data_IF_157930309409
#
_entry.id   IF_157930309409
#
_cell.length_a   1.000
_cell.length_b   1.000
_cell.length_c   1.000
_cell.angle_alpha   90.00
_cell.angle_beta   90.00
_cell.angle_gamma   90.00
#
_symmetry.space_group_name_H-M   'P 1'
#
loop_
_entity.id
_entity.type
_entity.pdbx_description
1 polymer ?
#
# COMPACT_ATOMS: atom_id res chain seq x y z
N UNK A 1 18.29 -10.94 -12.66
CA UNK A 1 18.41 -11.86 -11.89
C UNK A 1 18.22 -13.27 -12.18
N UNK A 2 18.94 -13.91 -12.58
CA UNK A 2 19.51 -14.85 -12.94
C UNK A 2 20.03 -15.97 -11.94
N UNK A 3 19.34 -16.82 -11.25
CA UNK A 3 19.58 -17.72 -10.16
C UNK A 3 19.49 -17.35 -8.96
N UNK A 4 18.80 -16.10 -8.74
CA UNK A 4 18.71 -15.77 -7.04
C UNK A 4 17.26 -17.04 -6.53
N UNK A 5 17.33 -17.22 -5.38
CA UNK A 5 15.86 -17.79 -4.87
C UNK A 5 15.62 -16.49 -3.92
N UNK A 6 14.58 -16.81 -3.42
CA UNK A 6 13.44 -16.17 -2.49
C UNK A 6 14.13 -15.55 -1.63
N UNK A 7 15.47 -16.13 -0.99
CA UNK A 7 15.96 -15.83 0.37
C UNK A 7 16.58 -14.18 0.17
N UNK A 8 16.86 -13.78 -1.15
CA UNK A 8 17.35 -12.51 -1.48
C UNK A 8 15.93 -11.49 -1.34
N UNK A 9 14.85 -11.86 -1.21
CA UNK A 9 14.11 -10.66 -1.15
C UNK A 9 13.20 -11.08 0.48
N UNK A 10 13.52 -11.86 1.41
CA UNK A 10 12.95 -12.30 2.28
C UNK A 10 13.45 -11.73 2.80
N UNK A 11 12.67 -10.62 4.18
CA UNK A 11 12.93 -9.70 5.42
C UNK A 11 13.28 -10.89 6.28
N UNK A 12 14.07 -11.32 7.18
CA UNK A 12 13.80 -12.30 8.24
C UNK A 12 13.61 -11.98 9.31
N UNK A 13 13.35 -12.32 10.22
CA UNK A 13 12.86 -12.13 11.23
C UNK A 13 11.95 -10.80 11.55
N UNK A 14 10.85 -10.53 10.86
CA UNK A 14 10.39 -9.48 10.89
C UNK A 14 9.59 -9.03 12.09
N UNK A 15 9.64 -8.09 12.54
CA UNK A 15 8.86 -7.49 13.52
C UNK A 15 7.24 -7.68 13.78
N UNK A 16 6.66 -8.80 14.73
CA UNK A 16 5.86 -9.74 14.93
C UNK A 16 5.50 -9.12 16.23
N UNK A 17 3.92 -9.04 16.09
CA UNK A 17 2.94 -9.17 17.43
C UNK A 17 2.67 -10.00 17.88
N UNK A 18 1.34 -10.28 19.15
CA UNK A 18 0.91 -11.15 20.17
C UNK A 18 -0.60 -10.76 20.14
N UNK A 19 -1.43 -11.26 19.80
CA UNK A 19 -3.27 -11.30 19.99
C UNK A 19 -3.78 -9.24 20.75
N UNK A 20 -2.67 -10.22 21.53
CA UNK A 20 -3.10 -8.77 22.87
C UNK A 20 -2.29 -7.82 22.42
N UNK A 21 -1.79 -7.38 21.42
CA UNK A 21 -1.20 -5.86 21.16
C UNK A 21 -2.22 -5.13 20.94
N UNK A 22 -2.00 -3.82 21.66
CA UNK A 22 -3.26 -2.76 21.44
C UNK A 22 -3.31 -2.37 19.78
N UNK A 23 -4.33 -2.00 19.63
CA UNK A 23 -4.34 -0.94 18.31
C UNK A 23 -3.26 -0.01 17.91
N UNK A 24 -3.21 0.91 19.22
CA UNK A 24 -2.44 2.09 19.47
C UNK A 24 -0.86 1.44 18.93
N UNK A 25 -0.29 0.78 19.77
CA UNK A 25 0.99 0.27 20.00
C UNK A 25 0.93 -0.41 18.71
N UNK A 26 0.26 -1.67 17.65
CA UNK A 26 0.19 -1.60 16.35
C UNK A 26 0.25 -0.33 15.38
N UNK A 27 -0.32 0.38 15.36
CA UNK A 27 -0.44 1.90 14.62
C UNK A 27 1.20 2.61 14.60
N UNK A 28 1.60 2.43 16.11
CA UNK A 28 2.74 3.17 16.46
C UNK A 28 3.82 2.07 15.99
N UNK A 29 4.21 1.05 16.32
CA UNK A 29 4.91 0.16 15.69
C UNK A 29 5.12 0.58 14.18
N UNK A 30 4.21 0.66 13.31
CA UNK A 30 3.86 0.37 12.08
C UNK A 30 4.65 1.57 11.55
N UNK A 31 4.18 2.71 12.04
CA UNK A 31 4.90 4.29 11.92
C UNK A 31 6.17 4.07 12.03
N UNK A 32 6.93 3.65 13.35
CA UNK A 32 7.91 3.79 13.72
C UNK A 32 8.98 2.74 12.78
N UNK A 33 8.29 2.20 12.56
CA UNK A 33 9.28 1.07 11.38
C UNK A 33 9.11 0.55 10.27
N UNK A 34 8.10 1.94 9.39
CA UNK A 34 7.49 2.13 8.26
C UNK A 34 7.33 0.66 7.42
N UNK A 35 6.66 0.11 8.07
CA UNK A 35 5.90 -0.62 7.78
C UNK A 35 4.05 -1.22 7.47
N UNK A 36 3.44 -1.53 6.72
CA UNK A 36 2.31 -1.15 6.77
C UNK A 36 1.92 -2.65 6.95
N UNK A 37 2.03 -3.72 7.29
CA UNK A 37 1.88 -4.88 8.13
C UNK A 37 2.51 -5.41 8.92
N UNK A 38 2.19 -6.01 10.00
CA UNK A 38 2.70 -6.85 10.72
C UNK A 38 1.83 -8.39 11.49
N UNK A 39 3.03 -9.70 10.82
CA UNK A 39 2.43 -10.62 11.30
C UNK A 39 1.91 -11.04 13.01
N UNK A 40 1.20 -11.54 13.24
CA UNK A 40 0.45 -11.78 14.13
C UNK A 40 1.18 -13.66 14.73
N UNK A 41 2.08 -13.81 16.04
CA UNK A 41 1.91 -14.69 16.62
C UNK A 41 2.06 -15.33 17.35
N UNK A 42 2.06 -16.75 17.99
CA UNK A 42 1.57 -17.48 19.17
C UNK A 42 3.24 -17.16 20.14
N UNK A 43 2.74 -17.78 21.11
CA UNK A 43 4.53 -18.00 22.02
C UNK A 43 5.20 -19.01 21.16
N UNK A 44 4.65 -19.80 20.60
CA UNK A 44 5.55 -20.52 20.03
C UNK A 44 6.20 -20.11 18.39
N UNK A 45 6.44 -19.25 18.51
CA UNK A 45 6.31 -18.31 16.92
C UNK A 45 5.52 -19.06 15.59
N UNK A 46 4.42 -19.40 15.56
CA UNK A 46 3.49 -19.84 14.75
C UNK A 46 2.78 -18.54 14.34
N UNK A 47 2.64 -18.85 13.20
CA UNK A 47 1.44 -17.52 12.56
C UNK A 47 0.19 -17.53 12.46
N UNK A 48 -0.19 -16.84 13.18
CA UNK A 48 -1.72 -16.65 13.67
C UNK A 48 -2.32 -16.06 12.42
N UNK A 49 -1.84 -14.83 12.01
CA UNK A 49 -2.19 -14.20 10.89
C UNK A 49 -1.22 -12.90 10.41
N UNK A 50 -2.23 -11.99 10.00
CA UNK A 50 -1.36 -10.47 9.28
C UNK A 50 -1.81 -9.29 9.90
N UNK A 51 -1.60 -8.27 10.68
CA UNK A 51 -2.56 -7.22 10.93
C UNK A 51 -2.57 -6.02 10.06
N UNK A 52 -2.57 -5.10 9.11
CA UNK A 52 -2.58 -4.35 8.25
C UNK A 52 -2.83 -2.98 9.26
N UNK A 53 -2.21 -1.97 8.36
CA UNK A 53 -2.28 -0.77 8.70
C UNK A 53 -4.43 -0.09 8.29
N UNK A 54 -4.41 -0.78 7.54
CA UNK A 54 -6.20 -0.50 6.95
C UNK A 54 -7.00 -1.45 7.67
N UNK A 55 -6.94 -2.30 8.14
CA UNK A 55 -7.58 -2.94 9.40
C UNK A 55 -7.63 -2.11 10.72
N UNK A 56 -6.48 -1.57 10.69
CA UNK A 56 -6.42 -0.94 12.55
C UNK A 56 -7.57 0.65 12.25
N UNK A 57 -6.87 1.21 11.30
CA UNK A 57 -8.04 1.87 11.07
C UNK A 57 -9.12 1.95 10.82
N UNK A 58 -8.99 0.96 10.42
CA UNK A 58 -10.68 0.72 10.14
C UNK A 58 -11.90 0.49 11.22
N UNK A 59 -11.25 -0.48 11.89
CA UNK A 59 -11.50 -0.63 13.43
C UNK A 59 -11.60 0.20 14.34
N UNK A 60 -10.69 1.41 14.27
CA UNK A 60 -10.56 2.58 14.83
C UNK A 60 -12.06 3.57 14.51
N UNK A 61 -11.86 3.60 13.13
CA UNK A 61 -12.88 4.26 12.89
C UNK A 61 -14.46 3.81 12.96
N UNK A 62 -14.67 2.57 12.88
CA UNK A 62 -15.99 1.93 13.35
C UNK A 62 -16.08 2.31 14.90
N UNK A 63 -15.11 1.69 15.97
CA UNK A 63 -15.38 2.45 16.91
C UNK A 63 -15.59 3.57 17.65
N UNK A 64 -14.94 4.85 16.74
CA UNK A 64 -15.29 6.22 17.34
C UNK A 64 -16.97 6.19 16.60
N UNK A 65 -17.18 5.41 16.04
CA UNK A 65 -19.01 5.77 15.04
C UNK A 65 -19.80 5.05 16.55
N UNK A 66 -19.62 4.13 17.45
CA UNK A 66 -20.28 3.69 18.52
C UNK A 66 -19.94 4.04 19.52
N UNK A 67 -20.70 4.21 20.74
CA UNK A 67 -20.47 4.61 21.92
C UNK A 67 -19.55 3.67 22.69
N UNK A 68 -18.23 4.01 23.10
CA UNK A 68 -17.58 3.53 23.92
C UNK A 68 -17.30 2.31 24.17
N UNK A 69 -16.88 1.21 23.73
CA UNK A 69 -16.19 0.19 24.52
C UNK A 69 -15.43 0.60 25.49
N UNK A 70 -15.11 0.49 26.68
CA UNK A 70 -14.49 0.42 27.58
C UNK A 70 -12.54 -0.07 27.26
N UNK A 71 -12.76 -1.14 26.68
CA UNK A 71 -11.64 -2.12 26.54
C UNK A 71 -10.98 -1.92 25.09
N UNK A 72 -9.59 -1.94 25.70
CA UNK A 72 -8.80 -1.22 24.29
C UNK A 72 -8.86 -2.26 22.90
N UNK A 73 -8.97 -1.61 21.92
CA UNK A 73 -9.41 -2.20 20.45
C UNK A 73 -7.62 -2.89 20.56
N UNK A 74 -7.75 -4.66 20.14
CA UNK A 74 -6.56 -5.42 20.15
C UNK A 74 -5.86 -5.86 18.52
N UNK A 75 -4.88 -6.58 18.32
CA UNK A 75 -4.98 -7.40 17.50
C UNK A 75 -5.79 -8.47 17.11
N UNK A 76 -6.30 -9.22 18.33
CA UNK A 76 -7.28 -10.05 17.70
C UNK A 76 -8.74 -10.05 17.07
N UNK A 77 -9.03 -8.41 17.47
CA UNK A 77 -10.29 -7.53 16.86
C UNK A 77 -10.13 -7.38 15.30
N UNK A 78 -8.69 -7.23 14.98
CA UNK A 78 -8.54 -7.28 13.99
C UNK A 78 -7.34 -7.65 13.06
N UNK A 79 -7.20 -9.06 13.80
CA UNK A 79 -6.41 -10.33 12.73
C UNK A 79 -7.23 -10.77 11.53
N UNK A 80 -6.46 -10.26 10.24
CA UNK A 80 -7.21 -11.11 9.20
C UNK A 80 -6.14 -12.53 9.18
N UNK A 81 -7.13 -14.03 8.78
CA UNK A 81 -6.37 -14.74 7.91
C UNK A 81 -5.65 -14.56 6.81
N UNK A 82 -4.48 -15.62 7.04
CA UNK A 82 -3.69 -15.69 6.04
C UNK A 82 -4.10 -16.54 4.55
N UNK A 83 -4.18 -15.30 3.70
CA UNK A 83 -5.17 -15.83 2.70
C UNK A 83 -3.90 -16.58 1.38
N UNK A 84 -2.45 -16.56 1.75
CA UNK A 84 -1.39 -17.22 1.35
C UNK A 84 0.14 -17.06 2.08
N UNK A 85 0.87 -18.25 2.18
CA UNK A 85 2.10 -18.41 2.71
C UNK A 85 3.46 -19.02 1.44
N UNK A 86 4.15 -19.16 1.56
CA UNK A 86 5.00 -19.19 1.46
C UNK A 86 6.10 -20.39 1.55
N UNK A 87 6.73 -21.03 1.40
CA UNK A 87 8.28 -21.74 1.80
C UNK A 87 9.75 -21.03 1.03
N UNK A 88 10.51 -21.00 2.26
CA UNK A 88 11.88 -20.42 2.07
C UNK A 88 12.84 -21.01 0.57
N UNK A 89 12.00 -21.93 0.09
CA UNK A 89 12.86 -22.54 -1.40
C UNK A 89 11.91 -22.05 -2.70
N UNK A 90 11.24 -21.38 -2.68
CA UNK A 90 9.85 -21.02 -3.72
C UNK A 90 10.96 -20.23 -4.14
N UNK A 91 10.39 -19.99 -5.68
CA UNK A 91 10.98 -19.01 -6.54
C UNK A 91 10.43 -17.46 -6.10
N UNK A 92 11.08 -16.41 -6.79
CA UNK A 92 10.72 -15.04 -6.70
C UNK A 92 9.23 -14.97 -7.41
N UNK A 93 9.06 -15.69 -8.73
CA UNK A 93 8.56 -15.62 -9.56
C UNK A 93 6.69 -16.26 -8.95
N UNK A 94 7.16 -17.46 -8.16
CA UNK A 94 5.48 -17.72 -7.94
C UNK A 94 5.14 -16.84 -6.82
N UNK A 95 6.43 -16.32 -5.81
CA UNK A 95 5.43 -15.30 -4.34
C UNK A 95 5.24 -14.39 -5.03
N UNK A 96 5.56 -13.44 -6.34
CA UNK A 96 5.52 -12.57 -6.57
C UNK A 96 3.60 -12.65 -7.77
N UNK A 97 3.57 -14.04 -7.96
CA UNK A 97 2.57 -14.79 -8.77
C UNK A 97 1.31 -14.29 -7.55
N UNK A 98 1.61 -15.33 -6.17
CA UNK A 98 1.02 -14.78 -5.14
C UNK A 98 0.22 -13.58 -4.43
N UNK A 99 1.34 -13.07 -4.47
CA UNK A 99 0.88 -11.57 -4.25
C UNK A 99 -0.03 -10.66 -5.10
N UNK A 100 0.21 -11.46 -6.29
CA UNK A 100 -0.54 -10.33 -7.59
C UNK A 100 -2.08 -11.22 -7.88
N UNK A 101 -1.87 -12.52 -7.41
CA UNK A 101 -3.51 -13.25 -8.09
C UNK A 101 -4.27 -13.04 -6.85
N UNK A 102 -4.09 -12.74 -5.17
CA UNK A 102 -4.65 -12.48 -4.10
C UNK A 102 -4.73 -11.08 -4.05
N UNK A 103 -4.19 -9.96 -4.35
CA UNK A 103 -4.11 -9.06 -4.35
C UNK A 103 -3.90 -8.35 -3.06
N UNK A 104 -2.66 -9.32 -2.73
CA UNK A 104 -2.31 -9.03 -1.01
C UNK A 104 -0.68 -7.79 -1.28
N UNK A 105 -0.37 -7.60 -0.48
CA UNK A 105 1.16 -6.70 -0.10
C UNK A 105 1.80 -7.78 0.63
N UNK A 106 1.99 -8.57 1.42
CA UNK A 106 2.95 -9.19 2.18
C UNK A 106 2.47 -10.65 2.28
N UNK A 107 3.34 -11.33 1.99
CA UNK A 107 3.23 -12.78 1.65
C UNK A 107 4.34 -13.33 3.09
N UNK A 108 4.10 -14.15 4.20
CA UNK A 108 4.49 -15.01 4.84
C UNK A 108 5.02 -16.16 4.35
N UNK A 109 6.43 -15.99 4.91
CA UNK A 109 7.46 -17.14 4.31
C UNK A 109 7.41 -17.91 5.79
N UNK A 110 7.16 -19.17 5.72
CA UNK A 110 7.28 -20.27 6.78
C UNK A 110 8.04 -21.40 6.33
N UNK A 111 8.66 -21.46 7.66
CA UNK A 111 9.26 -23.20 7.95
C UNK A 111 9.17 -23.95 8.56
N UNK A 112 8.35 -25.00 8.51
CA UNK A 112 7.92 -25.91 9.76
C UNK A 112 7.13 -25.57 10.34
N UNK A 113 6.13 -24.39 9.30
CA UNK A 113 4.79 -24.27 10.36
C UNK A 113 4.80 -22.88 11.67
N UNK A 114 6.41 -22.44 11.45
CA UNK A 114 6.69 -21.34 11.75
C UNK A 114 7.15 -20.22 10.91
N UNK A 115 6.77 -18.79 11.33
CA UNK A 115 7.06 -17.63 10.76
C UNK A 115 9.06 -17.77 10.58
N UNK A 116 9.02 -17.79 9.77
CA UNK A 116 10.57 -17.30 9.31
C UNK A 116 11.29 -15.84 9.08
N UNK A 117 10.26 -15.58 7.57
CA UNK A 117 10.32 -13.94 7.46
C UNK A 117 8.60 -13.63 6.38
N UNK A 118 8.94 -12.42 6.03
CA UNK A 118 7.85 -12.12 5.10
C UNK A 118 8.67 -11.24 3.81
N UNK A 119 7.84 -11.62 2.46
CA UNK A 119 8.24 -10.77 1.51
C UNK A 119 7.10 -10.44 1.36
N UNK A 120 7.22 -9.25 0.36
CA UNK A 120 6.30 -8.12 0.16
C UNK A 120 6.44 -7.17 -0.86
N UNK A 121 5.60 -6.56 -1.57
CA UNK A 121 5.32 -6.05 -3.19
C UNK A 121 6.76 -4.80 -3.09
N UNK A 122 6.67 -4.48 -2.34
CA UNK A 122 8.19 -3.26 -1.84
C UNK A 122 9.16 -4.31 -1.80
N UNK A 123 9.41 -5.41 -1.76
CA UNK A 123 10.77 -6.32 -1.72
C UNK A 123 11.19 -6.35 -3.51
N UNK A 124 10.03 -6.41 -4.21
CA UNK A 124 10.27 -6.78 -5.46
C UNK A 124 10.54 -5.13 -6.29
N UNK A 125 9.43 -4.23 -5.79
CA UNK A 125 10.27 -3.05 -6.32
C UNK A 125 11.28 -2.48 -6.19
N UNK A 126 12.13 -2.70 -5.39
CA UNK A 126 13.06 -2.56 -4.78
C UNK A 126 14.68 -3.02 -5.99
N UNK A 127 13.78 -4.07 -5.93
CA UNK A 127 15.23 -5.34 -6.98
C UNK A 127 14.97 -4.57 -8.41
N UNK A 128 13.36 -3.88 -8.86
CA UNK A 128 13.13 -3.43 -9.77
C UNK A 128 13.83 -1.61 -9.93
N UNK A 129 14.30 -0.92 -9.39
CA UNK A 129 14.75 0.16 -9.11
C UNK A 129 16.02 0.17 -9.15
N UNK A 130 16.80 -0.88 -9.30
CA UNK A 130 17.89 -0.93 -9.46
C UNK A 130 18.32 -0.85 -10.95
N UNK A 131 17.59 -0.89 -11.68
CA UNK A 131 17.15 -0.57 -13.35
C UNK A 131 18.06 -2.36 -14.39
N UNK A 132 18.74 -3.02 -13.51
CA UNK A 132 18.73 -4.18 -13.81
C UNK A 132 18.02 -5.25 -14.56
N UNK A 133 16.80 -5.35 -14.25
CA UNK A 133 15.36 -6.17 -15.00
C UNK A 133 15.31 -5.46 -15.98
N UNK A 134 14.93 -6.68 -17.14
CA UNK A 134 14.36 -5.80 -18.59
C UNK A 134 13.43 -5.38 -18.22
N UNK A 135 13.27 -4.20 -19.12
CA UNK A 135 12.02 -3.47 -19.20
C UNK A 135 12.31 -2.35 -18.16
N UNK A 136 12.76 -2.41 -17.30
CA UNK A 136 12.89 -1.54 -15.87
C UNK A 136 13.81 -0.43 -16.49
N UNK A 137 14.00 -0.17 -17.41
CA UNK A 137 14.67 1.45 -17.91
C UNK A 137 13.84 1.94 -19.46
N UNK A 138 12.31 1.53 -19.53
CA UNK A 138 11.79 2.05 -20.50
C UNK A 138 11.09 3.39 -19.74
N UNK A 139 11.11 4.23 -20.92
CA UNK A 139 10.52 5.22 -20.68
C UNK A 139 8.59 5.16 -19.75
N UNK A 140 8.50 6.16 -18.63
CA UNK A 140 7.75 5.88 -17.92
C UNK A 140 5.93 6.04 -18.57
N UNK A 141 6.71 7.06 -19.95
CA UNK A 141 5.19 7.48 -20.71
C UNK A 141 4.70 6.13 -21.42
N UNK A 142 5.50 5.14 -21.60
CA UNK A 142 4.38 4.16 -22.45
C UNK A 142 3.99 3.32 -21.86
N UNK A 143 4.44 3.25 -20.21
CA UNK A 143 3.17 2.27 -19.11
C UNK A 143 2.59 3.31 -18.40
N UNK A 144 1.93 4.04 -18.97
CA UNK A 144 0.43 4.85 -18.17
C UNK A 144 -0.70 3.57 -17.81
N UNK A 145 -1.35 3.68 -16.36
CA UNK A 145 -2.47 3.04 -16.05
C UNK A 145 -3.23 3.77 -17.27
N UNK A 146 -4.38 3.10 -17.36
CA UNK A 146 -5.63 3.30 -18.34
C UNK A 146 -5.46 4.91 -17.97
N UNK A 147 -6.88 5.54 -18.59
CA UNK A 147 -6.42 6.94 -18.60
C UNK A 147 -8.29 7.42 -17.24
N UNK A 148 -7.93 7.57 -16.20
CA UNK A 148 -8.47 8.15 -15.05
C UNK A 148 -8.77 9.49 -14.96
N UNK A 149 -10.27 9.92 -14.97
CA UNK A 149 -10.41 11.63 -14.41
C UNK A 149 -9.70 11.80 -12.92
N UNK A 150 -8.76 13.10 -13.27
CA UNK A 150 -8.22 13.31 -11.86
C UNK A 150 -9.22 14.10 -11.14
N UNK A 151 -9.17 13.78 -9.64
CA UNK A 151 -9.78 14.57 -8.82
C UNK A 151 -9.35 16.06 -8.61
N UNK A 152 -10.51 17.26 -8.52
CA UNK A 152 -9.62 18.43 -8.50
C UNK A 152 -9.93 18.38 -6.52
N UNK A 153 -8.88 19.59 -6.14
CA UNK A 153 -8.72 19.37 -4.52
C UNK A 153 -9.61 19.90 -3.34
N UNK A 154 -10.83 20.53 -4.04
CA UNK A 154 -12.41 20.73 -3.75
C UNK A 154 -13.57 19.51 -3.30
N UNK A 155 -12.78 18.27 -4.41
CA UNK A 155 -13.79 17.45 -4.47
C UNK A 155 -13.66 17.03 -2.62
N UNK A 156 -14.95 16.23 -2.29
CA UNK A 156 -14.78 15.43 -1.33
C UNK A 156 -14.37 14.24 -0.97
N UNK A 157 -14.17 13.63 0.09
CA UNK A 157 -13.73 12.21 0.53
C UNK A 157 -14.77 11.17 -0.24
N UNK A 158 -15.80 11.71 0.20
CA UNK A 158 -16.82 10.53 -0.45
C UNK A 158 -16.70 10.37 -1.78
N UNK A 159 -16.68 11.69 -2.78
CA UNK A 159 -16.47 11.54 -4.09
C UNK A 159 -15.16 11.17 -4.58
N UNK A 160 -14.12 11.25 -3.96
CA UNK A 160 -13.02 10.14 -4.03
C UNK A 160 -13.29 8.89 -3.58
N UNK A 161 -14.10 8.13 -3.48
CA UNK A 161 -14.28 6.56 -3.11
C UNK A 161 -15.12 6.01 -4.22
N UNK A 162 -15.93 7.07 -4.43
CA UNK A 162 -17.23 6.68 -5.80
C UNK A 162 -16.07 6.63 -6.91
N UNK A 163 -15.40 7.58 -6.85
CA UNK A 163 -14.38 7.99 -8.32
C UNK A 163 -13.13 6.42 -8.38
N UNK A 164 -13.05 6.19 -7.14
CA UNK A 164 -12.20 4.82 -7.27
C UNK A 164 -12.68 3.38 -7.67
N UNK A 165 -14.11 3.68 -6.78
CA UNK A 165 -14.89 2.55 -6.78
C UNK A 165 -15.37 2.39 -8.74
N UNK A 166 -15.65 3.38 -9.07
CA UNK A 166 -15.87 3.58 -10.71
C UNK A 166 -15.02 3.08 -11.57
N UNK A 167 -13.78 3.65 -11.35
CA UNK A 167 -13.07 3.55 -12.23
C UNK A 167 -12.15 2.15 -11.59
N UNK A 168 -12.30 1.59 -10.93
CA UNK A 168 -11.71 0.29 -10.20
C UNK A 168 -9.83 0.80 -9.76
N UNK A 169 -9.33 1.59 -9.86
CA UNK A 169 -8.79 2.53 -9.27
C UNK A 169 -8.53 2.82 -7.80
N UNK A 170 -7.29 2.18 -7.42
CA UNK A 170 -6.98 2.65 -5.59
C UNK A 170 -6.58 3.84 -5.43
N UNK A 171 -6.35 4.51 -6.27
CA UNK A 171 -5.20 5.39 -6.33
C UNK A 171 -5.67 6.51 -7.42
N UNK A 172 -5.78 7.77 -6.91
CA UNK A 172 -6.22 9.08 -7.78
C UNK A 172 -5.59 10.27 -7.49
N UNK A 173 -4.83 11.07 -8.68
CA UNK A 173 -4.45 11.73 -8.84
C UNK A 173 -5.49 13.12 -8.61
N UNK A 174 -4.89 14.21 -7.67
CA UNK A 174 -5.44 15.03 -7.19
C UNK A 174 -4.52 16.41 -8.24
N UNK A 175 -5.53 16.95 -8.87
CA UNK A 175 -5.47 18.18 -10.09
C UNK A 175 -5.81 19.59 -9.82
N UNK A 176 -4.65 20.83 -10.41
CA UNK A 176 -5.22 22.06 -9.99
C UNK A 176 -5.18 22.48 -10.82
N UNK A 177 -5.76 23.37 -11.89
CA UNK A 177 -5.82 23.48 -12.89
C UNK A 177 -4.94 23.37 -14.37
N UNK A 178 -4.72 21.46 -14.30
CA UNK A 178 -4.12 20.41 -14.95
C UNK A 178 -2.84 20.48 -14.59
N UNK A 179 -2.42 20.86 -13.38
CA UNK A 179 -1.20 20.63 -12.71
C UNK A 179 -1.29 19.54 -11.49
N UNK A 180 -0.68 18.48 -11.12
CA UNK A 180 -0.60 17.66 -10.28
C UNK A 180 -0.24 18.04 -8.74
N UNK A 181 -1.08 18.31 -8.01
CA UNK A 181 -0.75 18.67 -6.34
C UNK A 181 -0.58 18.00 -5.30
N UNK A 182 -0.97 16.37 -5.63
CA UNK A 182 -1.01 15.20 -4.94
C UNK A 182 -1.57 14.35 -5.18
N UNK A 183 -1.72 13.20 -4.48
CA UNK A 183 -1.78 11.75 -4.47
C UNK A 183 -3.39 11.21 -3.59
N UNK A 184 -4.27 10.38 -3.30
CA UNK A 184 -5.02 10.09 -2.71
C UNK A 184 -5.00 8.73 -2.75
N UNK A 185 -5.44 7.81 -1.64
CA UNK A 185 -5.90 6.59 -1.48
C UNK A 185 -6.94 6.16 -0.46
N UNK A 186 -7.24 5.18 -0.43
CA UNK A 186 -8.54 4.53 0.36
C UNK A 186 -7.32 4.95 1.85
N UNK A 187 -6.26 4.22 1.78
CA UNK A 187 -5.67 4.91 3.57
C UNK A 187 -5.77 6.04 3.73
N UNK A 188 -5.34 6.82 3.04
CA UNK A 188 -5.39 8.45 2.80
C UNK A 188 -6.84 9.15 3.56
N UNK A 189 -7.76 8.53 2.95
CA UNK A 189 -9.21 8.46 3.47
C UNK A 189 -9.41 8.45 5.01
N UNK A 190 -9.53 7.22 5.31
CA UNK A 190 -9.61 6.76 6.44
C UNK A 190 -8.61 7.21 7.51
N UNK A 191 -7.51 7.32 7.13
CA UNK A 191 -6.26 8.16 8.09
C UNK A 191 -6.60 9.93 8.28
N UNK A 192 -7.66 10.53 7.28
CA UNK A 192 -8.00 11.82 7.68
C UNK A 192 -9.84 11.99 8.66
N UNK A 193 -10.52 10.55 7.82
CA UNK A 193 -11.31 10.19 9.27
C UNK A 193 -11.08 10.24 10.57
N UNK A 194 -10.17 9.07 10.49
CA UNK A 194 -9.68 9.08 12.20
C UNK A 194 -9.51 10.05 12.75
N UNK A 195 -8.84 11.26 12.68
CA UNK A 195 -7.81 12.53 12.65
C UNK A 195 -9.40 13.34 13.09
N UNK A 196 -10.38 13.34 13.04
CA UNK A 196 -11.60 14.22 13.37
C UNK A 196 -11.79 13.71 15.07
N UNK A 197 -12.09 14.88 15.58
CA UNK A 197 -12.44 14.85 16.79
C UNK A 197 -13.50 14.11 17.28
N UNK A 198 -13.26 12.58 18.07
CA UNK A 198 -13.99 11.55 18.51
C UNK A 198 -15.59 12.11 19.39
N UNK A 199 -16.63 11.90 18.26
CA UNK A 199 -17.94 12.26 18.59
C UNK A 199 -19.20 11.74 17.82
N UNK A 200 -20.00 11.49 17.74
CA UNK A 200 -21.42 10.91 16.98
C UNK A 200 -20.74 11.86 15.47
N UNK A 201 -19.80 11.55 14.69
CA UNK A 201 -19.92 12.21 13.40
C UNK A 201 -21.05 12.20 12.51
N UNK A 202 -21.63 13.40 12.47
CA UNK A 202 -22.63 13.75 11.98
C UNK A 202 -22.61 13.40 10.23
N UNK A 203 -22.96 12.92 9.90
CA UNK A 203 -23.53 12.36 8.04
C UNK A 203 -23.03 14.22 7.65
N UNK A 204 -23.53 15.36 7.83
CA UNK A 204 -22.87 16.40 7.59
C UNK A 204 -21.48 16.79 7.55
N UNK A 205 -20.85 15.93 8.89
CA UNK A 205 -19.72 16.51 9.05
C UNK A 205 -18.15 15.80 7.91
N UNK A 206 -18.75 14.82 8.05
CA UNK A 206 -18.02 13.80 6.97
C UNK A 206 -18.04 14.10 5.51
N UNK A 207 -19.34 14.61 5.03
CA UNK A 207 -19.40 15.39 4.10
C UNK A 207 -18.38 16.44 3.58
N UNK A 208 -17.84 16.93 4.23
CA UNK A 208 -17.88 18.27 4.60
C UNK A 208 -15.80 18.26 4.09
N UNK A 209 -14.78 17.19 4.15
CA UNK A 209 -13.80 17.35 4.47
C UNK A 209 -13.77 17.06 2.99
N UNK A 210 -12.41 17.86 2.45
CA UNK A 210 -12.34 17.94 1.10
C UNK A 210 -10.67 16.87 0.86
N UNK A 211 -10.54 16.54 0.01
CA UNK A 211 -9.38 15.84 -0.60
C UNK A 211 -7.90 16.29 -0.76
N UNK A 212 -7.93 17.54 -0.57
CA UNK A 212 -7.14 18.74 -0.29
C UNK A 212 -6.30 18.45 1.01
N UNK A 213 -6.87 18.27 1.98
CA UNK A 213 -6.83 17.89 3.65
C UNK A 213 -6.20 16.25 3.78
N UNK A 214 -6.32 15.26 3.03
CA UNK A 214 -6.43 14.01 3.20
C UNK A 214 -5.35 13.43 2.20
N UNK A 215 -4.97 14.02 0.89
CA UNK A 215 -4.00 13.57 -0.15
C UNK A 215 -2.88 14.04 0.58
N UNK A 216 -1.84 13.09 0.18
CA UNK A 216 -0.46 13.12 -0.12
C UNK A 216 0.90 14.05 -1.44
N UNK A 217 1.16 15.25 -1.17
CA UNK A 217 1.99 15.51 -1.88
C UNK A 217 3.19 14.67 -2.03
N UNK A 218 3.34 14.64 -3.28
CA UNK A 218 4.50 13.64 -4.15
C UNK A 218 5.06 14.18 -5.18
N UNK A 219 6.06 14.13 -5.53
CA UNK A 219 6.91 14.48 -6.59
C UNK A 219 6.50 13.86 -7.54
N UNK A 220 6.23 14.64 -8.92
CA UNK A 220 5.51 13.93 -10.00
C UNK A 220 6.57 13.28 -11.17
N UNK A 221 6.74 12.56 -11.99
CA UNK A 221 7.60 12.25 -13.03
C UNK A 221 7.62 12.63 -13.94
N UNK A 222 8.87 13.13 -14.99
CA UNK A 222 8.98 13.68 -16.22
C UNK A 222 8.70 12.77 -17.33
N UNK A 223 8.38 13.20 -18.21
CA UNK A 223 8.08 11.73 -19.95
C UNK A 223 9.65 11.09 -19.44
N UNK A 224 10.60 11.45 -19.81
CA UNK A 224 12.16 10.61 -20.21
C UNK A 224 12.64 9.90 -18.90
N UNK A 225 11.82 9.71 -17.52
CA UNK A 225 12.23 9.09 -16.37
C UNK A 225 12.01 7.81 -16.70
N UNK A 226 12.63 6.87 -16.62
CA UNK A 226 12.50 5.24 -16.38
C UNK A 226 11.50 4.59 -15.49
N UNK A 227 11.24 3.78 -15.92
CA UNK A 227 9.99 3.01 -14.99
C UNK A 227 11.13 2.54 -13.36
N UNK A 228 12.28 2.13 -13.51
CA UNK A 228 13.20 2.05 -12.42
C UNK A 228 12.97 2.70 -11.31
N UNK A 229 13.29 4.70 -11.41
CA UNK A 229 12.89 6.11 -11.63
C UNK A 229 11.78 5.65 -10.66
N UNK A 230 11.03 5.48 -10.99
CA UNK A 230 9.29 5.53 -10.71
C UNK A 230 9.33 4.46 -9.40
N UNK A 231 9.95 3.44 -9.70
CA UNK A 231 9.99 1.81 -8.83
C UNK A 231 10.73 2.82 -6.96
N UNK A 232 12.21 3.80 -7.47
CA UNK A 232 12.50 4.00 -6.60
C UNK A 232 11.52 5.11 -5.39
N UNK A 233 10.91 6.00 -6.86
CA UNK A 233 9.76 7.13 -5.89
C UNK A 233 8.95 6.63 -5.34
N UNK A 234 9.12 5.52 -5.93
CA UNK A 234 7.32 4.61 -4.84
C UNK A 234 7.69 4.37 -3.70
N UNK A 235 8.77 3.78 -3.51
CA UNK A 235 9.53 3.12 -2.06
C UNK A 235 10.06 4.42 -1.69
N UNK A 236 10.90 5.10 -2.04
CA UNK A 236 11.15 6.75 -1.23
C UNK A 236 9.70 7.28 -0.41
N UNK A 237 8.99 7.47 -0.94
CA UNK A 237 7.87 7.71 -0.44
C UNK A 237 6.20 7.41 0.12
N UNK A 238 6.89 5.67 0.23
CA UNK A 238 5.60 4.79 0.38
C UNK A 238 4.57 4.76 -0.51
N UNK A 239 4.41 5.37 -2.01
CA UNK A 239 3.78 5.53 -2.58
C UNK A 239 3.33 4.21 -3.11
N UNK A 240 1.86 3.94 -3.73
CA UNK A 240 1.17 2.63 -4.60
C UNK A 240 1.16 2.78 -5.98
N UNK A 241 1.76 4.31 -6.05
CA UNK A 241 1.45 4.79 -7.62
C UNK A 241 2.01 6.11 -7.56
N UNK A 242 2.64 6.40 -9.00
CA UNK A 242 3.31 7.70 -9.39
C UNK A 242 2.72 8.65 -10.50
N UNK A 243 2.59 10.05 -10.09
CA UNK A 243 2.34 10.69 -10.70
C UNK A 243 3.08 10.58 -12.10
N UNK A 244 2.78 10.96 -13.31
CA UNK A 244 3.49 11.49 -14.50
C UNK A 244 3.03 12.74 -15.33
N UNK A 245 3.40 13.82 -15.62
CA UNK A 245 3.79 15.23 -16.04
C UNK A 245 3.81 15.15 -17.38
N UNK A 246 3.87 15.98 -18.17
CA UNK A 246 4.45 16.37 -19.45
C UNK A 246 5.76 17.56 -18.89
N UNK A 247 6.29 18.36 -19.86
CA UNK A 247 7.30 19.28 -19.72
C UNK A 247 6.77 20.44 -18.91
N UNK A 248 6.08 20.66 -19.33
CA UNK A 248 4.74 22.25 -18.83
C UNK A 248 4.53 21.42 -17.49
N UNK A 249 4.58 20.78 -16.99
CA UNK A 249 4.12 20.02 -15.46
C UNK A 249 2.51 19.54 -15.66
N UNK A 250 2.18 19.36 -16.74
CA UNK A 250 0.67 19.15 -16.72
C UNK A 250 0.40 17.57 -16.96
N UNK A 251 -0.54 17.34 -16.46
CA UNK A 251 -1.52 15.86 -15.54
C UNK A 251 -1.19 15.13 -16.76
N UNK A 252 -0.24 13.81 -17.11
CA UNK A 252 -0.46 12.70 -18.18
C UNK A 252 -1.20 11.54 -17.91
N UNK A 253 -1.06 11.08 -16.73
CA UNK A 253 -1.10 9.99 -15.91
C UNK A 253 -0.69 9.42 -14.76
N UNK A 254 -0.97 8.18 -14.38
CA UNK A 254 -0.34 7.35 -13.54
C UNK A 254 0.01 6.38 -13.62
N UNK A 255 0.97 6.04 -13.23
CA UNK A 255 1.40 4.51 -13.05
C UNK A 255 1.50 3.70 -11.80
N UNK A 256 0.79 2.80 -11.38
CA UNK A 256 0.44 1.91 -10.42
C UNK A 256 1.63 0.98 -10.70
N UNK A 257 2.00 0.71 -9.19
CA UNK A 257 2.49 -0.30 -8.35
C UNK A 257 2.17 -1.60 -8.84
N UNK A 258 1.26 -2.30 -8.96
CA UNK A 258 0.29 -3.31 -9.42
C UNK A 258 0.93 -3.62 -11.56
N UNK A 259 1.15 -2.31 -11.72
CA UNK A 259 1.47 -2.43 -13.25
C UNK A 259 2.83 -2.83 -13.62
N UNK A 260 3.97 -2.22 -12.56
CA UNK A 260 5.32 -2.61 -12.32
C UNK A 260 5.33 -3.96 -12.09
N UNK A 261 5.07 -4.60 -10.88
CA UNK A 261 4.91 -6.06 -10.59
C UNK A 261 4.38 -6.79 -11.70
N UNK A 262 3.40 -6.09 -12.21
CA UNK A 262 3.03 -7.49 -13.33
C UNK A 262 4.16 -7.11 -14.59
N UNK A 263 4.79 -6.32 -14.57
CA UNK A 263 5.87 -6.23 -15.89
C UNK A 263 7.28 -6.71 -15.39
N UNK A 264 7.42 -7.19 -14.16
CA UNK A 264 8.32 -7.69 -13.36
C UNK A 264 7.89 -9.29 -13.18
N UNK A 265 6.60 -9.91 -13.35
CA UNK A 265 6.13 -11.27 -13.12
C UNK A 265 6.17 -11.92 -15.04
N UNK A 266 6.12 -10.76 -15.71
CA UNK A 266 6.52 -11.40 -17.30
C UNK A 266 8.18 -11.63 -17.41
N UNK A 267 9.08 -10.95 -16.70
CA UNK A 267 10.15 -11.26 -17.03
C UNK A 267 10.85 -12.28 -15.78
N UNK A 268 10.55 -12.01 -14.80
CA UNK A 268 10.97 -13.57 -13.95
C UNK A 268 10.61 -15.27 -14.71
N UNK A 269 11.39 -15.53 -14.37
CA UNK A 269 11.20 -17.16 -14.57
C UNK A 269 10.85 -18.20 -13.54
#
# INVERSE_FOLDING_TARGET
>A
MTGTGLETLVTYNPPAVSLETTADRLLEMMERLHVQHLPVVDDGGRLLGIVSEMDVLLAVQRRQSVAAADEPLRAESVVAGVLATIGPEARPRQALKLLLDHGIHCLPVLSSGRLLGIVTTHDFLREFSYGEMPGSRDAVTGHLSPPVEPLEPDATLEAAEQAMQKCGQSHLAVVQGGCPIGLVSPIDIVRARCRQPAGPLRDADVETIRVSSAMRRIPALRPGQRLCEAAALMIEHQLPAAIVTNQANRFLGMLSENHLLGLMLRQLK
#
